data_IF_476762224127
#
_entry.id   IF_476762224127
#
_cell.length_a   1.000
_cell.length_b   1.000
_cell.length_c   1.000
_cell.angle_alpha   90.00
_cell.angle_beta   90.00
_cell.angle_gamma   90.00
#
_symmetry.space_group_name_H-M   'P 1'
#
loop_
_entity.id
_entity.type
_entity.pdbx_description
1 polymer ?
#
# COMPACT_ATOMS: atom_id res chain seq x y z
N UNK A 1 7.68 19.18 -2.76
CA UNK A 1 8.55 19.68 -1.02
C UNK A 1 9.62 18.66 -1.07
N UNK A 2 10.64 19.35 -0.09
CA UNK A 2 11.79 18.54 0.89
C UNK A 2 11.64 19.09 1.93
N UNK A 3 12.19 18.21 3.06
CA UNK A 3 12.72 18.20 4.49
C UNK A 3 14.12 17.71 4.47
N UNK A 4 15.35 18.31 4.87
CA UNK A 4 16.37 17.85 5.74
C UNK A 4 16.39 18.10 6.70
N UNK A 5 17.24 17.09 7.46
CA UNK A 5 17.04 17.04 8.96
C UNK A 5 18.65 16.80 9.66
N UNK A 6 18.43 17.18 10.36
CA UNK A 6 19.71 16.97 11.72
C UNK A 6 19.58 15.89 12.13
N UNK A 7 20.31 14.91 12.77
CA UNK A 7 20.09 13.35 12.99
C UNK A 7 21.45 13.32 14.72
N UNK A 8 21.08 14.34 15.30
CA UNK A 8 22.69 14.40 16.31
C UNK A 8 21.99 13.67 17.40
N UNK A 9 20.66 13.00 17.57
CA UNK A 9 20.06 12.46 18.90
C UNK A 9 19.29 11.38 18.39
N UNK A 10 19.52 10.77 17.21
CA UNK A 10 18.94 9.84 16.78
C UNK A 10 17.81 9.94 16.40
N UNK A 11 17.17 11.16 16.31
CA UNK A 11 16.16 11.45 15.51
C UNK A 11 16.21 12.42 14.65
N UNK A 12 15.12 12.48 13.62
CA UNK A 12 15.60 13.42 12.43
C UNK A 12 14.72 14.59 12.86
N UNK A 13 15.49 15.60 12.96
CA UNK A 13 14.68 16.94 13.32
C UNK A 13 14.91 17.97 12.23
N UNK A 14 13.61 18.79 11.92
CA UNK A 14 14.27 19.04 10.26
C UNK A 14 14.57 20.84 10.66
N UNK A 15 15.54 21.39 10.14
CA UNK A 15 16.34 22.10 9.78
C UNK A 15 16.76 22.83 8.45
N UNK A 16 15.78 22.21 7.49
CA UNK A 16 15.42 23.24 6.26
C UNK A 16 13.97 22.27 5.96
N UNK A 17 13.19 23.25 5.48
CA UNK A 17 12.50 22.69 4.18
C UNK A 17 12.26 23.65 2.83
N UNK A 18 12.40 23.20 1.74
CA UNK A 18 12.52 23.86 0.50
C UNK A 18 10.66 23.36 -0.23
N UNK A 19 10.03 24.22 -0.66
CA UNK A 19 8.69 23.39 -1.87
C UNK A 19 8.69 24.76 -2.81
N UNK A 20 8.56 24.28 -3.74
CA UNK A 20 7.96 25.06 -5.18
C UNK A 20 6.58 24.70 -5.45
N UNK A 21 6.03 25.85 -6.26
CA UNK A 21 4.60 25.18 -6.84
C UNK A 21 4.87 24.69 -8.20
N UNK A 22 4.15 24.47 -9.06
CA UNK A 22 4.19 24.47 -10.28
C UNK A 22 4.89 25.42 -11.03
N UNK A 23 4.49 26.29 -11.10
CA UNK A 23 5.34 27.78 -11.61
C UNK A 23 6.98 27.67 -11.26
N UNK A 24 7.32 27.28 -10.19
CA UNK A 24 8.61 27.27 -9.72
C UNK A 24 8.71 28.68 -8.60
N UNK A 25 7.90 29.34 -8.24
CA UNK A 25 7.93 29.92 -6.95
C UNK A 25 8.31 28.97 -5.90
N UNK A 26 8.96 29.92 -5.19
CA UNK A 26 9.88 29.09 -4.11
C UNK A 26 9.78 29.43 -2.84
N UNK A 27 9.21 28.75 -1.51
CA UNK A 27 9.36 29.27 -0.20
C UNK A 27 10.18 28.45 0.65
N UNK A 28 11.24 28.68 1.28
CA UNK A 28 12.02 28.43 2.55
C UNK A 28 11.80 28.15 3.91
N UNK A 29 11.82 27.80 4.25
CA UNK A 29 11.92 27.49 5.98
C UNK A 29 12.88 27.03 6.55
N UNK A 30 13.58 27.82 7.14
CA UNK A 30 15.31 27.29 7.59
C UNK A 30 15.47 27.55 9.46
N UNK A 31 16.50 26.58 10.13
CA UNK A 31 16.29 26.69 11.62
C UNK A 31 15.38 25.39 12.18
N UNK A 32 15.78 25.89 13.46
CA UNK A 32 14.62 24.89 14.89
C UNK A 32 13.68 24.55 14.74
N UNK A 33 12.55 25.56 14.10
CA UNK A 33 11.37 25.37 14.17
C UNK A 33 10.69 25.17 12.68
N UNK A 34 11.53 25.22 11.35
CA UNK A 34 11.30 24.33 10.31
C UNK A 34 10.17 24.04 9.90
N UNK A 35 9.59 22.80 10.95
CA UNK A 35 9.02 21.88 10.78
C UNK A 35 7.81 22.52 11.44
N UNK A 36 7.45 22.97 11.92
CA UNK A 36 6.34 23.82 12.75
C UNK A 36 6.04 25.31 11.90
N UNK A 37 6.53 26.06 11.71
CA UNK A 37 6.92 26.93 10.57
C UNK A 37 6.31 26.62 9.29
N UNK A 38 6.77 25.56 8.42
CA UNK A 38 6.06 24.85 7.23
C UNK A 38 4.88 24.37 7.76
N UNK A 39 4.19 24.12 8.46
CA UNK A 39 2.99 23.10 8.82
C UNK A 39 1.87 24.25 9.00
N UNK A 40 2.55 25.95 9.84
CA UNK A 40 1.32 26.88 10.24
C UNK A 40 1.51 27.25 8.52
N UNK A 41 2.04 26.95 7.47
CA UNK A 41 2.19 28.32 6.35
C UNK A 41 0.95 26.92 5.33
N UNK A 42 1.15 26.03 5.41
CA UNK A 42 0.72 24.36 4.75
C UNK A 42 -0.88 24.96 4.67
N UNK A 43 -1.26 24.85 6.37
CA UNK A 43 -2.92 24.80 6.74
C UNK A 43 -3.57 26.83 7.14
N UNK A 44 -2.44 27.09 6.25
CA UNK A 44 -3.26 28.39 5.64
C UNK A 44 -4.52 28.54 4.83
N UNK A 45 -5.65 29.61 4.55
CA UNK A 45 -6.73 29.56 3.80
C UNK A 45 -5.75 29.31 2.38
N UNK A 46 -4.87 30.40 2.21
CA UNK A 46 -4.53 30.52 0.67
C UNK A 46 -3.70 29.00 0.42
N UNK A 47 -3.51 28.48 1.13
CA UNK A 47 -3.00 27.19 0.44
C UNK A 47 -4.57 25.75 0.37
N UNK A 48 -5.46 26.19 0.47
CA UNK A 48 -6.63 25.14 0.27
C UNK A 48 -6.85 24.65 -0.96
N UNK A 49 -7.02 23.07 -0.79
CA UNK A 49 -7.25 22.61 -2.06
C UNK A 49 -6.32 22.16 -2.73
N UNK A 50 -5.31 22.62 -2.33
CA UNK A 50 -3.36 21.94 -2.70
C UNK A 50 -3.04 20.41 -2.29
N UNK A 51 -2.23 19.73 -3.40
CA UNK A 51 -1.78 18.66 -3.09
C UNK A 51 -0.33 19.30 -3.09
N UNK A 52 0.37 18.85 -2.26
CA UNK A 52 1.63 18.34 -1.93
C UNK A 52 2.12 17.07 -2.01
N UNK A 53 3.51 17.08 -2.97
CA UNK A 53 3.78 16.18 -3.58
C UNK A 53 5.30 15.68 -2.38
N UNK A 54 5.73 14.68 -1.90
CA UNK A 54 7.17 14.79 -1.65
C UNK A 54 7.86 13.32 -2.46
N UNK A 55 8.76 13.22 -1.87
CA UNK A 55 9.92 11.71 -2.85
C UNK A 55 9.97 10.92 -1.28
N UNK A 56 9.59 9.66 -1.12
CA UNK A 56 10.28 9.15 0.33
C UNK A 56 8.63 10.18 1.68
N UNK A 57 8.05 10.46 1.09
CA UNK A 57 6.81 10.74 2.24
C UNK A 57 6.21 9.95 2.90
N UNK A 58 6.51 8.63 2.40
CA UNK A 58 5.72 7.18 2.64
C UNK A 58 6.30 6.99 4.53
N UNK A 59 7.43 7.13 4.09
CA UNK A 59 8.44 6.37 5.42
C UNK A 59 9.20 7.70 6.05
N UNK A 60 9.21 8.88 5.49
CA UNK A 60 10.22 10.17 6.04
C UNK A 60 8.91 11.39 6.32
N UNK A 61 8.64 12.27 5.17
CA UNK A 61 8.10 13.43 5.51
C UNK A 61 6.86 13.55 6.65
N UNK A 62 6.22 12.56 5.78
CA UNK A 62 4.68 11.88 6.37
C UNK A 62 4.98 11.71 7.74
N UNK A 63 5.29 11.55 8.47
CA UNK A 63 5.65 11.32 9.86
C UNK A 63 6.02 12.96 10.70
N UNK A 64 6.50 13.62 9.96
CA UNK A 64 6.90 14.81 10.21
C UNK A 64 5.76 15.76 10.34
N UNK A 65 5.02 15.68 9.36
CA UNK A 65 3.86 16.40 9.19
C UNK A 65 2.75 15.76 10.24
N UNK A 66 2.75 14.23 10.30
CA UNK A 66 1.96 13.68 11.47
C UNK A 66 1.98 14.09 12.54
N UNK A 67 3.14 14.37 12.82
CA UNK A 67 3.44 14.37 14.45
C UNK A 67 2.89 16.14 14.28
N UNK A 68 3.13 17.21 13.54
CA UNK A 68 2.43 18.13 13.57
C UNK A 68 0.78 18.10 14.25
N UNK A 69 0.01 17.48 13.19
CA UNK A 69 -1.41 17.61 12.96
C UNK A 69 -1.67 17.07 14.20
N UNK A 70 -1.12 16.08 15.28
CA UNK A 70 -1.51 15.75 16.39
C UNK A 70 -1.18 16.03 17.45
N UNK A 71 -0.38 16.94 17.38
CA UNK A 71 0.28 18.42 18.64
C UNK A 71 -0.97 19.32 18.36
N UNK A 72 -1.00 19.45 17.18
CA UNK A 72 -2.43 20.33 17.21
C UNK A 72 -3.73 20.19 17.25
N UNK A 73 -4.19 18.78 17.49
CA UNK A 73 -5.34 18.42 17.63
C UNK A 73 -5.70 18.53 16.16
N UNK A 74 -5.52 18.13 15.32
CA UNK A 74 -6.04 18.16 13.88
C UNK A 74 -6.09 16.80 13.74
N UNK A 75 -7.05 16.21 13.46
CA UNK A 75 -7.02 14.23 12.68
C UNK A 75 -7.17 14.35 11.16
N UNK A 76 -6.13 13.89 10.42
CA UNK A 76 -5.94 13.51 9.36
C UNK A 76 -6.89 12.68 9.02
N UNK A 77 -7.24 11.99 7.44
CA UNK A 77 -7.40 10.78 6.80
C UNK A 77 -6.16 10.67 6.70
N UNK A 78 -5.66 9.44 7.16
CA UNK A 78 -4.42 8.33 6.68
C UNK A 78 -4.90 7.32 5.52
N UNK A 79 -4.01 7.11 4.33
CA UNK A 79 -4.15 6.03 4.21
C UNK A 79 -2.14 5.45 4.38
N UNK A 80 -2.70 4.42 4.19
CA UNK A 80 -1.25 3.14 4.71
C UNK A 80 -0.98 1.94 4.25
N UNK A 81 0.52 1.55 4.08
CA UNK A 81 0.82 0.48 3.40
C UNK A 81 1.51 -0.23 4.86
N UNK A 82 0.97 -0.81 5.51
CA UNK A 82 1.69 -1.31 6.80
C UNK A 82 2.20 -0.15 7.56
N UNK A 83 3.46 0.21 7.82
CA UNK A 83 3.67 1.53 8.74
C UNK A 83 3.84 2.34 7.89
N UNK A 84 3.96 2.56 6.72
CA UNK A 84 3.91 3.34 5.93
C UNK A 84 2.83 4.31 5.29
N UNK A 85 3.29 5.61 5.35
CA UNK A 85 1.89 6.65 5.10
C UNK A 85 1.83 6.95 3.27
N UNK A 86 1.04 6.28 2.60
CA UNK A 86 0.88 6.40 1.45
C UNK A 86 0.52 8.12 1.31
N UNK A 87 -0.55 8.28 1.79
CA UNK A 87 -1.56 9.67 1.66
C UNK A 87 -1.84 10.44 3.13
N UNK A 88 -2.23 11.55 3.27
CA UNK A 88 -2.38 12.00 4.41
C UNK A 88 -3.51 13.42 3.74
N UNK A 89 -4.88 13.85 4.76
CA UNK A 89 -5.63 14.53 4.03
C UNK A 89 -5.94 15.12 5.30
N UNK A 90 -6.13 16.67 5.05
CA UNK A 90 -7.03 17.35 6.09
C UNK A 90 -8.45 17.68 5.05
N UNK A 91 -9.73 17.23 5.47
CA UNK A 91 -10.65 17.63 4.60
C UNK A 91 -11.20 19.07 4.95
N UNK A 92 -10.66 19.26 6.05
CA UNK A 92 -11.66 20.76 6.27
C UNK A 92 -11.20 21.50 4.99
N UNK A 93 -9.57 21.72 4.62
CA UNK A 93 -8.67 22.67 4.12
C UNK A 93 -8.56 21.69 2.44
N UNK A 94 -9.28 20.78 2.32
CA UNK A 94 -8.75 19.79 1.13
C UNK A 94 -7.50 20.07 0.85
N UNK A 95 -6.70 19.65 1.70
CA UNK A 95 -5.11 19.40 1.79
C UNK A 95 -4.36 18.04 1.70
N UNK A 96 -3.67 17.83 0.82
CA UNK A 96 -3.55 16.62 0.21
C UNK A 96 -2.02 16.56 0.23
N UNK A 97 -1.46 15.13 1.00
CA UNK A 97 -0.05 15.24 0.63
C UNK A 97 -0.21 13.60 0.09
N UNK A 98 0.89 13.64 -0.99
CA UNK A 98 1.31 12.72 -1.33
C UNK A 98 2.11 12.01 -1.71
N UNK A 99 2.55 10.65 -2.11
CA UNK A 99 4.01 10.38 -2.09
C UNK A 99 4.28 10.05 -3.74
N UNK A 100 5.22 10.36 -4.15
CA UNK A 100 5.54 10.22 -5.72
C UNK A 100 6.39 9.05 -6.11
N UNK A 101 6.82 8.01 -5.06
CA UNK A 101 7.19 6.45 -5.16
C UNK A 101 6.23 5.90 -5.57
N UNK A 102 5.07 6.12 -5.17
CA UNK A 102 3.65 5.55 -5.39
C UNK A 102 3.50 5.84 -6.54
N UNK A 103 3.55 6.53 -7.43
CA UNK A 103 3.44 7.08 -9.10
C UNK A 103 4.81 6.30 -9.58
N UNK A 104 6.20 6.99 -9.33
CA UNK A 104 7.40 6.73 -10.22
C UNK A 104 8.42 5.94 -8.92
N UNK A 105 8.37 4.55 -9.29
CA UNK A 105 9.40 3.98 -8.00
C UNK A 105 10.89 3.43 -7.93
N UNK A 106 11.25 4.68 -8.34
CA UNK A 106 12.48 4.55 -8.60
C UNK A 106 13.07 5.85 -7.62
N UNK A 107 14.56 6.10 -7.41
CA UNK A 107 15.38 7.38 -6.43
C UNK A 107 15.42 8.51 -7.23
N UNK A 108 15.02 9.74 -6.66
CA UNK A 108 15.13 10.78 -7.52
C UNK A 108 16.18 10.90 -8.06
N UNK A 109 16.97 10.87 -8.04
CA UNK A 109 18.79 10.51 -8.87
C UNK A 109 17.99 10.11 -10.38
N UNK A 110 17.24 9.38 -10.23
CA UNK A 110 17.05 8.43 -11.75
C UNK A 110 15.80 9.45 -12.68
N UNK A 111 15.14 10.13 -11.77
CA UNK A 111 14.05 11.15 -12.63
C UNK A 111 14.52 11.59 -13.67
N UNK A 112 15.37 12.39 -13.67
CA UNK A 112 15.92 13.42 -14.98
C UNK A 112 15.68 12.62 -16.17
N UNK A 113 17.12 11.84 -15.87
CA UNK A 113 16.98 10.57 -17.09
C UNK A 113 16.13 9.63 -17.45
N UNK A 114 14.98 9.67 -16.54
CA UNK A 114 13.86 8.81 -17.37
C UNK A 114 12.73 9.84 -18.16
N UNK A 115 13.25 11.19 -17.71
CA UNK A 115 12.05 11.95 -18.32
C UNK A 115 13.06 12.45 -19.56
N UNK A 116 14.04 12.46 -19.81
CA UNK A 116 14.80 12.91 -20.93
C UNK A 116 15.54 14.61 -20.35
N UNK A 117 15.10 15.02 -19.11
CA UNK A 117 16.09 15.91 -18.81
C UNK A 117 17.29 15.94 -18.64
N UNK A 118 18.34 16.59 -19.39
CA UNK A 118 19.42 15.96 -19.41
C UNK A 118 20.36 17.23 -18.83
N UNK A 119 19.74 18.67 -18.52
CA UNK A 119 20.26 19.83 -17.78
C UNK A 119 20.07 19.50 -16.13
N UNK A 120 19.24 18.37 -15.94
CA UNK A 120 18.88 18.29 -14.14
C UNK A 120 20.05 17.10 -13.97
N UNK A 121 20.77 17.19 -12.77
CA UNK A 121 21.50 16.21 -12.44
C UNK A 121 21.20 16.35 -10.65
N UNK A 122 20.86 15.25 -9.85
CA UNK A 122 21.15 15.68 -8.72
C UNK A 122 22.16 15.54 -7.81
N UNK A 123 22.62 16.42 -7.64
CA UNK A 123 23.82 17.07 -6.42
C UNK A 123 24.87 15.79 -5.19
N UNK A 124 25.61 15.79 -4.76
CA UNK A 124 25.83 14.99 -3.77
C UNK A 124 25.81 16.03 -2.30
N UNK A 125 25.47 16.04 -0.87
CA UNK A 125 25.40 16.69 0.37
C UNK A 125 25.90 15.70 1.30
N UNK A 126 26.85 16.43 2.26
CA UNK A 126 27.38 15.63 3.18
C UNK A 126 26.41 15.56 4.28
N UNK A 127 25.19 14.48 4.77
CA UNK A 127 23.88 14.19 5.41
C UNK A 127 24.69 13.85 6.30
N UNK A 128 25.81 13.41 6.90
CA UNK A 128 26.47 13.00 8.54
C UNK A 128 27.07 14.14 8.99
N UNK A 129 27.04 15.49 8.12
CA UNK A 129 27.78 16.91 8.55
C UNK A 129 26.84 17.58 8.74
N UNK A 130 25.36 17.72 8.66
CA UNK A 130 24.18 18.23 8.98
C UNK A 130 23.98 18.27 10.64
N UNK A 131 24.54 18.75 11.56
CA UNK A 131 24.62 18.93 12.73
C UNK A 131 24.51 20.00 13.17
N UNK A 132 23.65 20.29 14.42
CA UNK A 132 23.68 22.07 15.17
C UNK A 132 24.97 22.20 15.32
N UNK A 133 26.42 21.32 15.50
CA UNK A 133 27.51 22.17 15.46
C UNK A 133 28.28 22.82 14.31
N UNK A 134 27.79 22.19 13.15
CA UNK A 134 28.24 22.92 11.78
C UNK A 134 27.82 23.38 11.12
N UNK A 135 26.23 24.27 11.69
CA UNK A 135 25.50 24.81 10.83
C UNK A 135 25.76 26.23 10.05
N UNK A 136 26.72 26.98 11.02
CA UNK A 136 27.80 28.11 10.86
C UNK A 136 28.99 27.56 10.18
N UNK A 137 29.22 26.37 9.87
CA UNK A 137 30.41 26.29 9.43
C UNK A 137 30.94 26.78 7.84
N UNK A 138 31.99 27.32 7.37
CA UNK A 138 32.79 27.86 6.44
C UNK A 138 34.08 27.78 6.10
N UNK A 139 34.32 26.65 5.39
CA UNK A 139 35.62 26.03 5.39
C UNK A 139 36.07 25.30 3.77
N UNK A 140 37.18 24.33 4.86
CA UNK A 140 37.67 23.21 3.27
C UNK A 140 36.31 22.41 3.10
N UNK A 141 36.22 21.29 1.89
CA UNK A 141 35.31 20.56 1.89
C UNK A 141 35.14 20.05 3.10
N UNK A 142 33.82 19.09 3.81
CA UNK A 142 33.62 18.16 4.85
C UNK A 142 34.53 16.35 4.15
N UNK A 143 35.09 16.15 5.33
CA UNK A 143 35.60 15.12 4.67
C UNK A 143 34.01 13.59 3.91
N UNK A 144 35.21 13.02 3.10
CA UNK A 144 34.34 12.06 2.37
C UNK A 144 33.48 10.99 2.66
N UNK A 145 33.57 10.99 3.77
CA UNK A 145 32.76 10.21 5.51
C UNK A 145 31.26 10.90 5.35
N UNK A 146 31.23 11.71 5.31
CA UNK A 146 30.40 12.08 5.79
C UNK A 146 29.47 12.48 4.42
N UNK A 147 29.33 12.28 3.30
CA UNK A 147 28.71 12.10 2.38
C UNK A 147 28.32 10.35 2.06
N UNK A 148 28.54 9.74 2.94
CA UNK A 148 27.90 8.06 3.05
C UNK A 148 28.24 7.40 1.59
N UNK A 149 29.62 7.07 1.08
CA UNK A 149 30.32 6.95 0.11
C UNK A 149 30.40 5.34 0.23
N UNK A 150 29.67 4.56 0.87
CA UNK A 150 29.55 3.02 0.90
C UNK A 150 28.11 2.50 1.12
N UNK A 151 27.05 3.81 1.28
CA UNK A 151 25.77 3.53 1.15
C UNK A 151 25.58 3.58 -0.79
N UNK A 152 26.41 4.16 -1.50
CA UNK A 152 26.45 4.60 -2.96
C UNK A 152 26.82 2.98 -3.83
N UNK A 153 26.02 3.45 -5.16
CA UNK A 153 26.44 2.24 -6.00
C UNK A 153 27.90 2.17 -6.65
N UNK A 154 28.48 1.30 -7.06
CA UNK A 154 29.43 1.52 -7.37
C UNK A 154 30.09 2.46 -8.68
N UNK A 155 28.83 2.72 -9.62
CA UNK A 155 29.12 3.76 -10.36
C UNK A 155 28.99 5.33 -10.15
N UNK A 156 28.36 5.27 -8.75
CA UNK A 156 27.51 6.56 -8.11
C UNK A 156 28.79 7.51 -7.24
N UNK A 157 29.87 6.30 -6.02
CA UNK A 157 30.54 6.24 -5.94
C UNK A 157 32.11 6.66 -7.10
N UNK A 158 31.88 6.29 -7.59
CA UNK A 158 33.32 6.70 -8.64
C UNK A 158 32.61 8.19 -8.96
N UNK A 159 31.64 8.63 -9.65
CA UNK A 159 31.23 9.60 -9.65
C UNK A 159 31.54 10.95 -8.63
N UNK A 160 30.91 10.23 -7.68
CA UNK A 160 31.03 11.11 -6.25
C UNK A 160 32.56 11.44 -5.83
N UNK A 161 33.19 10.40 -6.16
CA UNK A 161 35.00 10.40 -5.56
C UNK A 161 35.56 11.71 -7.23
N UNK A 162 35.32 11.53 -8.20
CA UNK A 162 35.43 12.46 -9.11
C UNK A 162 35.11 13.79 -9.10
N UNK A 163 33.83 13.87 -8.64
CA UNK A 163 33.41 15.62 -8.01
C UNK A 163 34.28 16.14 -6.78
N UNK A 164 34.35 15.15 -5.90
CA UNK A 164 34.63 15.39 -4.92
C UNK A 164 36.48 15.52 -4.78
N UNK A 165 37.00 14.80 -5.55
CA UNK A 165 38.69 15.20 -5.65
C UNK A 165 38.53 16.70 -6.18
N UNK A 166 37.95 16.67 -7.41
CA UNK A 166 38.18 17.87 -8.57
C UNK A 166 38.01 19.13 -7.34
N UNK A 167 36.69 19.08 -6.75
CA UNK A 167 36.49 20.23 -5.26
C UNK A 167 37.50 20.54 -4.41
N UNK A 168 38.07 19.67 -3.65
CA UNK A 168 39.41 19.04 -3.33
C UNK A 168 40.43 19.99 -3.48
N UNK A 169 40.52 19.80 -4.79
CA UNK A 169 42.06 20.19 -5.41
C UNK A 169 41.58 21.39 -6.31
N UNK A 170 40.48 22.11 -6.48
CA UNK A 170 40.68 23.57 -6.69
C UNK A 170 40.43 24.19 -4.92
N UNK A 171 40.75 23.66 -4.02
CA UNK A 171 40.61 24.51 -2.83
C UNK A 171 39.04 24.85 -2.29
N UNK A 172 37.71 24.48 -2.68
CA UNK A 172 36.69 24.96 -2.87
C UNK A 172 35.80 25.14 -1.73
N UNK A 173 36.24 26.21 -0.84
CA UNK A 173 35.18 27.04 -0.05
C UNK A 173 33.56 26.53 -0.22
N UNK A 174 33.64 25.83 0.86
CA UNK A 174 32.37 25.13 1.42
C UNK A 174 31.68 26.15 2.60
N UNK A 175 30.58 26.29 2.28
CA UNK A 175 29.75 27.37 3.14
C UNK A 175 28.12 26.54 3.20
N UNK A 176 28.00 25.88 4.69
CA UNK A 176 27.20 24.78 5.21
C UNK A 176 25.89 25.16 4.58
N UNK A 177 25.72 26.58 5.03
CA UNK A 177 24.28 27.06 4.52
C UNK A 177 23.82 27.80 3.10
N UNK A 178 24.69 27.76 2.63
CA UNK A 178 24.51 27.80 1.07
C UNK A 178 24.43 26.24 0.20
N UNK A 179 25.10 25.58 1.10
CA UNK A 179 25.02 23.86 0.15
C UNK A 179 24.00 23.27 0.61
N UNK A 180 23.78 23.60 2.00
CA UNK A 180 22.46 22.81 2.11
C UNK A 180 21.18 23.29 1.36
N UNK A 181 20.99 24.61 1.28
CA UNK A 181 19.91 25.37 0.48
C UNK A 181 20.10 24.70 -0.96
N UNK A 182 21.19 25.02 -1.62
CA UNK A 182 21.39 25.03 -3.25
C UNK A 182 21.12 23.31 -3.40
N UNK A 183 21.44 22.33 -2.82
CA UNK A 183 20.99 20.68 -2.65
C UNK A 183 19.47 20.62 -3.10
N UNK A 184 18.75 21.22 -1.68
CA UNK A 184 17.46 21.23 -1.29
C UNK A 184 16.50 21.36 -2.44
N UNK A 185 16.97 22.81 -2.82
CA UNK A 185 16.36 23.44 -3.93
C UNK A 185 16.46 22.75 -5.78
N UNK A 186 17.44 21.82 -5.53
CA UNK A 186 17.98 21.11 -6.97
C UNK A 186 16.92 20.05 -6.86
N UNK A 187 17.27 19.37 -5.18
CA UNK A 187 15.94 18.25 -5.28
C UNK A 187 14.61 18.15 -5.31
N UNK A 188 13.95 19.74 -5.14
CA UNK A 188 12.60 19.88 -5.31
C UNK A 188 12.59 20.54 -6.69
N UNK A 189 13.61 20.62 -6.95
CA UNK A 189 13.35 21.23 -8.77
C UNK A 189 13.31 19.75 -9.63
N UNK A 190 14.32 18.97 -9.25
CA UNK A 190 13.82 17.89 -9.92
C UNK A 190 12.37 17.02 -9.67
N UNK A 191 12.14 16.76 -8.85
CA UNK A 191 10.97 16.59 -8.50
C UNK A 191 9.75 17.20 -8.89
N UNK A 192 9.58 18.59 -8.91
CA UNK A 192 9.02 19.52 -9.33
C UNK A 192 8.91 18.93 -10.63
N UNK A 193 9.53 18.94 -11.71
CA UNK A 193 9.61 19.06 -13.37
C UNK A 193 9.27 17.92 -14.02
N UNK A 194 9.80 16.75 -12.87
CA UNK A 194 9.84 15.04 -13.40
C UNK A 194 8.26 14.98 -12.79
N UNK A 195 7.73 15.25 -12.13
CA UNK A 195 6.51 14.58 -11.90
C UNK A 195 5.54 15.82 -12.83
N UNK A 196 5.86 17.27 -12.87
CA UNK A 196 5.37 17.40 -14.23
C UNK A 196 5.42 16.98 -15.60
N UNK A 197 6.39 16.71 -15.72
CA UNK A 197 6.47 15.53 -17.01
C UNK A 197 5.68 14.59 -17.11
N UNK A 198 5.67 13.79 -16.07
CA UNK A 198 4.54 12.49 -15.50
C UNK A 198 3.19 12.80 -15.89
N UNK A 199 2.99 14.02 -15.41
CA UNK A 199 1.46 14.24 -15.06
C UNK A 199 1.03 14.31 -16.41
N UNK A 200 1.74 15.49 -17.34
CA UNK A 200 1.53 15.93 -18.65
C UNK A 200 1.49 15.29 -19.52
N UNK A 201 2.75 13.73 -19.80
CA UNK A 201 2.84 12.80 -20.47
C UNK A 201 1.89 11.68 -20.55
N UNK A 202 1.35 11.37 -19.19
CA UNK A 202 0.00 10.36 -18.97
C UNK A 202 -1.22 11.31 -19.39
N UNK A 203 -1.92 12.60 -18.95
CA UNK A 203 -2.76 12.98 -19.55
C UNK A 203 -2.95 13.36 -20.89
N UNK A 204 -2.07 13.52 -21.57
CA UNK A 204 -2.41 13.24 -23.18
C UNK A 204 -2.44 12.00 -23.90
N UNK A 205 -2.25 11.55 -23.13
CA UNK A 205 -2.21 9.65 -23.47
C UNK A 205 -4.05 9.21 -22.94
N UNK A 206 -4.13 9.74 -21.50
CA UNK A 206 -5.39 8.89 -21.17
C UNK A 206 -6.63 10.01 -20.72
N UNK A 207 -6.43 11.04 -20.41
CA UNK A 207 -7.27 11.83 -20.47
C UNK A 207 -7.34 11.86 -19.18
N UNK A 208 -6.40 11.96 -18.01
CA UNK A 208 -6.72 11.40 -16.45
C UNK A 208 -5.49 12.10 -15.95
N UNK A 209 -5.83 12.73 -14.88
CA UNK A 209 -4.55 13.31 -14.13
C UNK A 209 -4.45 12.64 -12.69
N UNK A 210 -3.30 11.68 -12.60
CA UNK A 210 -3.08 10.68 -11.80
C UNK A 210 -2.57 11.30 -10.59
N UNK A 211 -2.29 12.79 -10.30
CA UNK A 211 -2.38 12.78 -8.77
C UNK A 211 -3.67 13.27 -8.18
N UNK A 212 -4.09 13.76 -9.49
CA UNK A 212 -5.66 14.45 -8.71
C UNK A 212 -6.26 13.00 -8.20
N UNK A 213 -6.19 12.28 -9.42
CA UNK A 213 -6.93 11.31 -9.72
C UNK A 213 -7.26 9.81 -8.63
N UNK A 214 -5.55 9.77 -8.00
CA UNK A 214 -5.50 8.41 -7.53
C UNK A 214 -4.07 8.58 -6.67
N UNK A 215 -4.24 7.28 -6.25
CA UNK A 215 -2.89 7.24 -4.66
C UNK A 215 -1.35 6.61 -5.72
N UNK A 216 -1.52 6.08 -6.54
CA UNK A 216 -0.70 4.89 -7.00
C UNK A 216 -1.04 4.77 -8.73
N UNK A 217 0.09 4.60 -9.69
CA UNK A 217 0.35 4.31 -10.46
C UNK A 217 -0.74 3.05 -10.87
N UNK A 218 -0.87 2.18 -9.93
CA UNK A 218 -1.85 0.77 -10.42
C UNK A 218 -2.99 1.23 -10.53
N UNK A 219 -3.58 2.23 -9.16
CA UNK A 219 -4.87 2.85 -9.30
C UNK A 219 -5.06 3.90 -10.30
N UNK A 220 -4.23 4.37 -11.09
CA UNK A 220 -3.89 5.23 -12.16
C UNK A 220 -4.99 4.51 -13.58
N UNK A 221 -3.50 3.59 -13.37
CA UNK A 221 -3.93 2.48 -15.12
C UNK A 221 -5.25 1.97 -14.51
N UNK A 222 -5.75 1.20 -13.64
CA UNK A 222 -6.92 0.74 -13.06
C UNK A 222 -8.16 1.84 -13.86
N UNK A 223 -8.03 2.86 -13.67
CA UNK A 223 -8.98 3.90 -13.62
C UNK A 223 -8.47 4.36 -15.08
N UNK A 224 -8.18 4.27 -16.10
CA UNK A 224 -7.33 4.66 -17.58
C UNK A 224 -8.76 2.81 -17.67
N UNK A 225 -7.87 2.12 -17.31
CA UNK A 225 -8.66 0.38 -18.05
C UNK A 225 -10.19 0.77 -18.07
N UNK A 226 -10.69 1.05 -16.72
CA UNK A 226 -12.19 1.62 -16.48
C UNK A 226 -12.92 2.34 -17.66
N UNK A 227 -12.43 3.26 -17.72
CA UNK A 227 -12.58 4.81 -18.37
C UNK A 227 -12.51 4.23 -19.62
N UNK A 228 -11.49 3.75 -20.14
CA UNK A 228 -11.30 3.49 -21.75
C UNK A 228 -11.66 2.14 -22.29
N UNK A 229 -10.83 1.15 -21.45
CA UNK A 229 -11.04 -0.02 -22.17
C UNK A 229 -11.59 -1.21 -21.80
N UNK A 230 -12.68 -1.00 -20.52
CA UNK A 230 -13.35 -1.91 -19.95
C UNK A 230 -14.67 -2.09 -20.83
N UNK A 231 -15.14 -3.25 -21.92
CA UNK A 231 -16.02 -3.41 -22.38
C UNK A 231 -17.46 -3.35 -21.20
N UNK A 232 -18.48 -2.92 -21.80
CA UNK A 232 -20.36 -3.03 -21.51
C UNK A 232 -20.17 -4.20 -21.02
N UNK A 233 -20.97 -4.73 -19.73
CA UNK A 233 -21.24 -6.23 -18.90
C UNK A 233 -19.91 -7.29 -19.12
N UNK A 234 -19.04 -7.15 -19.04
CA UNK A 234 -17.97 -7.90 -18.80
C UNK A 234 -17.70 -8.32 -17.31
N UNK A 235 -18.17 -7.30 -16.37
CA UNK A 235 -18.21 -7.21 -14.98
C UNK A 235 -18.94 -8.55 -14.03
N UNK A 236 -18.35 -9.55 -14.14
CA UNK A 236 -19.47 -10.68 -13.60
C UNK A 236 -20.10 -10.25 -12.09
N UNK A 237 -21.26 -10.43 -12.05
CA UNK A 237 -22.15 -10.06 -11.04
C UNK A 237 -22.44 -11.45 -9.68
N UNK A 238 -21.18 -10.59 -8.71
CA UNK A 238 -21.28 -12.33 -7.41
C UNK A 238 -23.07 -12.49 -6.50
N UNK A 239 -23.90 -13.15 -7.17
CA UNK A 239 -25.09 -13.25 -6.56
C UNK A 239 -24.63 -13.42 -4.98
N UNK A 240 -25.83 -12.90 -4.24
CA UNK A 240 -25.74 -13.16 -2.61
C UNK A 240 -25.03 -14.30 -2.17
N UNK A 241 -25.10 -15.29 -2.54
CA UNK A 241 -24.75 -16.86 -1.80
C UNK A 241 -23.13 -16.94 -2.84
N UNK A 242 -22.74 -16.11 -3.42
CA UNK A 242 -21.57 -16.93 -4.43
C UNK A 242 -21.99 -17.49 -5.70
N UNK A 243 -20.74 -17.74 -6.40
CA UNK A 243 -20.56 -18.68 -7.65
C UNK A 243 -21.29 -20.03 -7.67
N UNK A 244 -20.67 -20.67 -6.41
CA UNK A 244 -21.45 -21.91 -5.53
C UNK A 244 -22.24 -21.98 -4.95
N UNK A 245 -23.41 -22.69 -4.60
CA UNK A 245 -23.93 -22.89 -3.59
C UNK A 245 -23.12 -23.45 -2.45
N UNK A 246 -23.49 -23.06 -1.18
CA UNK A 246 -22.53 -23.25 0.42
C UNK A 246 -22.79 -24.71 0.09
N UNK A 247 -21.41 -25.42 0.34
CA UNK A 247 -21.23 -26.35 0.93
C UNK A 247 -21.57 -27.24 2.19
N UNK A 248 -23.49 -27.72 1.79
CA UNK A 248 -23.96 -27.80 3.46
C UNK A 248 -23.84 -29.10 4.09
N UNK A 249 -22.45 -29.24 3.92
CA UNK A 249 -21.98 -30.50 4.69
C UNK A 249 -21.85 -30.19 6.14
N UNK A 250 -22.62 -31.04 7.25
CA UNK A 250 -22.42 -30.56 8.69
C UNK A 250 -21.18 -30.52 9.71
N UNK A 251 -21.33 -29.58 10.71
CA UNK A 251 -19.80 -29.87 11.45
C UNK A 251 -19.91 -31.13 12.23
N UNK A 252 -20.87 -31.84 12.23
CA UNK A 252 -20.83 -33.02 13.33
C UNK A 252 -20.34 -33.83 12.39
N UNK A 253 -20.72 -34.02 10.95
CA UNK A 253 -20.41 -34.59 9.95
C UNK A 253 -19.17 -34.26 10.17
N UNK A 254 -18.53 -33.30 9.38
CA UNK A 254 -17.30 -33.12 9.45
C UNK A 254 -15.83 -33.66 10.43
N UNK A 255 -16.37 -33.30 11.85
CA UNK A 255 -15.97 -33.80 13.66
C UNK A 255 -16.01 -35.00 13.34
N UNK A 256 -16.80 -36.14 13.04
CA UNK A 256 -17.04 -37.60 12.81
C UNK A 256 -16.30 -37.94 11.63
N UNK A 257 -15.72 -38.02 10.60
CA UNK A 257 -15.40 -38.07 9.57
C UNK A 257 -13.93 -37.44 9.99
N UNK A 258 -13.43 -37.05 10.53
CA UNK A 258 -12.17 -36.42 10.70
C UNK A 258 -11.54 -37.73 11.68
N UNK A 259 -12.37 -38.09 13.14
CA UNK A 259 -12.16 -38.32 13.90
C UNK A 259 -12.23 -40.04 13.37
N UNK A 260 -13.23 -40.36 12.57
CA UNK A 260 -13.01 -41.96 11.69
C UNK A 260 -11.66 -42.16 11.21
N UNK A 261 -11.17 -40.92 10.48
CA UNK A 261 -9.92 -41.63 10.06
C UNK A 261 -8.85 -41.21 10.27
N UNK A 262 -8.93 -40.75 11.45
CA UNK A 262 -7.31 -40.60 12.95
C UNK A 262 -7.58 -41.93 13.37
N UNK A 263 -8.47 -42.31 13.97
CA UNK A 263 -8.68 -43.85 14.32
C UNK A 263 -8.46 -45.01 13.95
N UNK A 264 -9.01 -45.14 12.55
CA UNK A 264 -9.07 -46.38 11.42
C UNK A 264 -7.72 -46.48 10.62
N UNK A 265 -7.11 -44.92 10.37
CA UNK A 265 -6.28 -44.32 9.75
C UNK A 265 -6.49 -44.69 8.17
N UNK A 266 -7.66 -44.49 7.70
CA UNK A 266 -7.86 -44.61 6.77
C UNK A 266 -8.29 -43.07 5.84
N UNK A 267 -7.93 -43.04 4.63
CA UNK A 267 -7.97 -41.59 3.91
C UNK A 267 -9.55 -41.98 3.47
N UNK A 268 -10.44 -40.52 3.94
CA UNK A 268 -11.89 -39.74 3.87
C UNK A 268 -12.10 -38.62 2.93
N UNK A 269 -12.65 -38.82 1.98
CA UNK A 269 -12.75 -37.45 1.39
C UNK A 269 -13.97 -36.85 1.67
N UNK A 270 -14.15 -35.54 1.33
CA UNK A 270 -15.31 -34.88 2.39
C UNK A 270 -15.48 -33.10 1.81
N UNK A 271 -15.99 -32.58 2.48
CA UNK A 271 -16.26 -30.84 1.64
C UNK A 271 -15.21 -30.01 2.04
N UNK A 272 -14.20 -30.34 3.02
CA UNK A 272 -12.93 -29.44 3.11
C UNK A 272 -11.64 -30.28 3.06
N UNK A 273 -11.63 -31.35 2.36
CA UNK A 273 -10.34 -31.91 1.15
C UNK A 273 -10.77 -32.08 0.32
N UNK A 274 -10.79 -32.91 -0.40
CA UNK A 274 -10.62 -33.12 -2.22
C UNK A 274 -12.00 -33.04 -2.66
N UNK A 275 -13.20 -32.65 -1.70
CA UNK A 275 -14.29 -32.67 -1.62
C UNK A 275 -15.09 -33.60 -1.60
N UNK A 276 -16.56 -33.64 -1.64
CA UNK A 276 -17.67 -34.84 -1.84
C UNK A 276 -17.66 -35.43 -2.46
N UNK A 277 -17.47 -37.03 -2.57
CA UNK A 277 -18.00 -37.68 -3.64
C UNK A 277 -19.23 -37.93 -4.08
N UNK A 278 -19.90 -37.74 -5.20
CA UNK A 278 -21.13 -37.82 -5.81
C UNK A 278 -20.90 -39.56 -6.20
N UNK A 279 -22.21 -39.95 -5.97
CA UNK A 279 -22.24 -41.78 -5.84
C UNK A 279 -23.95 -41.78 -6.29
N UNK A 280 -24.43 -41.97 -8.31
CA UNK A 280 -25.10 -41.82 -9.01
C UNK A 280 -25.74 -40.31 -8.80
N UNK A 281 -26.90 -39.93 -8.01
CA UNK A 281 -27.58 -38.67 -8.16
C UNK A 281 -27.08 -37.72 -6.87
N UNK A 282 -26.45 -38.56 -5.80
CA UNK A 282 -26.20 -38.40 -4.45
C UNK A 282 -24.84 -37.91 -4.38
N UNK A 283 -24.56 -36.52 -3.95
CA UNK A 283 -23.28 -36.49 -3.03
C UNK A 283 -23.55 -37.14 -1.76
N UNK A 284 -22.50 -37.72 -1.18
CA UNK A 284 -22.32 -38.28 0.19
C UNK A 284 -21.03 -37.60 0.77
N UNK A 285 -21.27 -37.50 2.51
CA UNK A 285 -20.86 -36.47 3.25
C UNK A 285 -19.39 -37.26 3.38
N UNK A 286 -19.01 -38.59 3.56
CA UNK A 286 -17.50 -39.15 3.20
C UNK A 286 -17.15 -40.53 2.44
N UNK A 287 -16.00 -40.15 2.29
CA UNK A 287 -15.89 -41.54 1.15
C UNK A 287 -14.45 -42.22 1.32
N UNK A 288 -14.55 -43.09 1.23
CA UNK A 288 -13.13 -44.17 0.98
C UNK A 288 -12.86 -44.84 -0.31
N UNK A 289 -12.46 -44.33 -1.26
CA UNK A 289 -11.67 -45.39 -2.24
C UNK A 289 -10.93 -46.66 -1.71
N UNK A 290 -10.12 -46.90 -0.75
CA UNK A 290 -9.10 -47.88 -0.55
C UNK A 290 -10.05 -49.15 0.27
N UNK A 291 -11.16 -48.20 1.20
CA UNK A 291 -11.91 -49.24 1.95
C UNK A 291 -13.87 -48.96 0.93
N UNK A 292 -13.78 -48.60 -0.02
CA UNK A 292 -14.95 -48.27 -0.80
C UNK A 292 -16.07 -47.83 -0.07
N UNK A 293 -16.01 -47.21 0.84
CA UNK A 293 -16.96 -47.35 2.21
C UNK A 293 -17.28 -45.52 1.87
N UNK A 294 -18.95 -45.68 2.41
CA UNK A 294 -19.64 -44.56 2.12
C UNK A 294 -19.90 -44.28 4.16
N UNK A 295 -19.54 -42.98 4.62
CA UNK A 295 -20.56 -42.06 5.89
C UNK A 295 -21.20 -41.36 5.40
N UNK A 296 -22.40 -41.75 6.08
CA UNK A 296 -23.23 -40.77 6.01
C UNK A 296 -23.82 -40.16 7.56
N UNK A 297 -24.11 -38.75 8.20
CA UNK A 297 -24.44 -38.40 8.84
C UNK A 297 -25.72 -37.87 9.40
N UNK A 298 -26.76 -38.71 9.69
CA UNK A 298 -28.33 -38.34 9.61
C UNK A 298 -28.90 -37.68 10.41
N UNK A 299 -28.76 -36.56 10.48
CA UNK A 299 -29.20 -35.20 11.18
C UNK A 299 -30.63 -35.38 11.32
N UNK A 300 -31.28 -35.12 12.68
CA UNK A 300 -32.68 -35.34 13.21
C UNK A 300 -33.50 -34.40 12.41
N UNK A 301 -33.13 -32.98 12.27
CA UNK A 301 -33.87 -31.50 11.39
C UNK A 301 -33.58 -31.94 9.90
N UNK A 302 -32.84 -32.40 9.65
CA UNK A 302 -32.18 -32.93 8.33
C UNK A 302 -33.17 -34.15 7.02
N UNK A 303 -32.50 -35.04 8.16
CA UNK A 303 -33.65 -36.57 7.40
C UNK A 303 -34.50 -37.16 8.07
N UNK A 304 -35.18 -36.32 8.82
CA UNK A 304 -36.63 -37.06 9.74
C UNK A 304 -36.73 -37.46 10.80
N UNK A 305 -35.87 -37.66 11.64
CA UNK A 305 -36.02 -38.41 12.75
C UNK A 305 -37.61 -38.70 13.55
N UNK A 306 -37.98 -39.81 13.18
CA UNK A 306 -39.17 -40.50 13.69
C UNK A 306 -39.02 -40.07 15.39
N UNK A 307 -38.03 -40.17 16.31
CA UNK A 307 -38.13 -39.80 17.52
C UNK A 307 -38.25 -38.54 18.07
N UNK A 308 -37.66 -37.69 17.72
CA UNK A 308 -37.32 -36.06 17.49
C UNK A 308 -38.69 -35.42 17.20
N UNK A 309 -39.48 -35.82 15.83
CA UNK A 309 -40.56 -34.73 15.44
C UNK A 309 -41.33 -35.94 15.04
N UNK A 310 -42.65 -35.16 14.81
CA UNK A 310 -44.02 -35.74 14.74
C UNK A 310 -43.94 -35.97 12.59
N UNK A 311 -44.66 -36.68 12.57
CA UNK A 311 -44.73 -36.83 10.58
C UNK A 311 -45.25 -35.74 9.89
N UNK A 312 -45.88 -35.08 10.24
CA UNK A 312 -47.00 -33.90 10.21
C UNK A 312 -45.70 -32.24 10.56
N UNK A 313 -45.04 -32.97 11.18
CA UNK A 313 -44.20 -31.68 11.41
C UNK A 313 -43.26 -30.86 10.18
N UNK A 314 -43.29 -29.39 9.69
CA UNK A 314 -42.58 -29.11 8.92
C UNK A 314 -41.36 -28.17 9.14
N UNK A 315 -40.49 -29.10 8.34
CA UNK A 315 -39.06 -28.20 8.52
C UNK A 315 -38.96 -27.07 8.19
N UNK A 316 -38.34 -25.95 9.30
CA UNK A 316 -38.27 -24.57 8.83
C UNK A 316 -37.89 -24.12 7.65
N UNK A 317 -36.42 -24.88 7.71
CA UNK A 317 -35.00 -24.49 6.38
C UNK A 317 -35.72 -25.14 5.09
N UNK A 318 -36.42 -26.15 4.60
CA UNK A 318 -36.88 -26.65 3.38
C UNK A 318 -38.18 -26.68 3.27
N UNK A 319 -38.80 -26.55 4.32
CA UNK A 319 -40.66 -26.77 4.26
C UNK A 319 -40.92 -27.65 3.52
N UNK A 320 -40.88 -29.09 4.26
CA UNK A 320 -41.03 -29.95 3.85
C UNK A 320 -41.43 -31.10 5.06
N UNK A 321 -42.95 -31.69 4.62
CA UNK A 321 -42.53 -32.85 6.23
C UNK A 321 -41.69 -33.41 6.36
N UNK A 322 -41.45 -33.68 7.75
CA UNK A 322 -40.50 -35.12 8.82
C UNK A 322 -40.66 -35.95 7.89
N UNK A 323 -42.08 -36.64 7.41
CA UNK A 323 -42.35 -37.89 7.05
C UNK A 323 -41.72 -37.79 5.87
N UNK A 324 -41.82 -36.65 4.68
CA UNK A 324 -41.14 -36.80 3.23
C UNK A 324 -39.56 -36.46 3.60
N UNK A 325 -39.13 -35.58 4.39
CA UNK A 325 -37.41 -35.90 4.37
C UNK A 325 -36.93 -37.11 4.75
N UNK A 326 -37.78 -38.04 5.70
CA UNK A 326 -37.34 -39.30 6.18
C UNK A 326 -37.82 -40.23 4.71
N UNK A 327 -38.40 -40.60 4.12
CA UNK A 327 -38.68 -41.06 3.15
C UNK A 327 -37.62 -41.03 2.26
N UNK A 328 -37.33 -39.69 1.64
CA UNK A 328 -36.03 -39.38 0.87
C UNK A 328 -34.17 -39.81 1.34
N UNK A 329 -34.42 -40.12 2.71
CA UNK A 329 -33.35 -40.70 3.32
C UNK A 329 -33.30 -41.93 3.44
N UNK A 330 -34.51 -42.57 3.25
CA UNK A 330 -34.67 -44.39 2.99
C UNK A 330 -34.27 -44.50 1.56
N UNK A 331 -34.70 -43.63 1.23
CA UNK A 331 -34.54 -43.65 -0.67
C UNK A 331 -33.54 -44.02 -1.09
N UNK A 332 -32.38 -42.98 0.01
CA UNK A 332 -30.84 -42.41 -0.26
C UNK A 332 -29.99 -44.13 -0.07
N UNK A 333 -30.28 -44.61 1.29
CA UNK A 333 -29.96 -45.62 2.12
C UNK A 333 -29.97 -46.31 1.33
N UNK A 334 -31.40 -46.48 1.03
CA UNK A 334 -31.71 -47.79 -0.42
C UNK A 334 -31.00 -48.25 -1.49
N UNK A 335 -29.92 -46.84 -2.08
CA UNK A 335 -29.39 -46.85 -3.23
C UNK A 335 -28.05 -46.83 -3.20
N UNK A 336 -27.88 -46.27 -1.91
CA UNK A 336 -26.20 -46.75 -1.29
C UNK A 336 -25.50 -48.74 -1.09
#
# INVERSE_FOLDING_TARGET
MFFECTQDDGKHVPNLCVVQNESGDEKVFSGPNTKDEFCTWVFQQENANTTFVAHNFQAYDGYLILQYLYKNGITPEIITRGAKILSLTVPEMNIKFIESLCFIPMKLAAFPKTFGLTELQKGYFPHFFNRAENQDYMGPMPEAKFYDPDGMSTDDRERFFTWYNDLVEHQYEFDFQAEILRYSQSDVDILRRCCLEFRELFSQITDVDPFASCLTIASACNLVFRKTFLQENTIAVIPPCGYKPENKQSVIALKMLAWVAQRDNIAIRHARNHGEQRIGKYLVDGFSVETNTVWEVQGCLWHGCERCYARDTVNPINHMTMQDLRQRTLEKIQFL
#
